data_IF_186680824623
#
_entry.id   IF_186680824623
#
_cell.length_a   1.000
_cell.length_b   1.000
_cell.length_c   1.000
_cell.angle_alpha   90.00
_cell.angle_beta   90.00
_cell.angle_gamma   90.00
#
_symmetry.space_group_name_H-M   'P 1'
#
loop_
_entity.id
_entity.type
_entity.pdbx_description
1 polymer ?
#
# COMPACT_ATOMS: atom_id res chain seq x y z
N UNK A 1 -8.16 11.17 2.62
CA UNK A 1 -8.38 11.60 1.05
C UNK A 1 -7.15 11.33 0.17
N UNK A 2 -5.82 11.72 0.42
CA UNK A 2 -4.99 11.56 -0.39
C UNK A 2 -4.50 10.53 -0.55
N UNK A 3 -3.86 9.31 0.03
CA UNK A 3 -3.44 8.21 0.04
C UNK A 3 -4.92 6.89 -0.27
N UNK A 4 -6.05 7.47 -0.66
CA UNK A 4 -7.04 6.87 -0.98
C UNK A 4 -6.72 7.15 -2.76
N UNK A 5 -6.58 8.40 -3.19
CA UNK A 5 -6.08 8.89 -4.58
C UNK A 5 -5.01 8.21 -5.08
N UNK A 6 -4.11 8.03 -4.28
CA UNK A 6 -2.76 7.95 -4.68
C UNK A 6 -2.85 6.14 -4.99
N UNK A 7 -3.68 5.62 -3.78
CA UNK A 7 -4.11 3.69 -3.98
C UNK A 7 -4.83 3.74 -5.86
N UNK A 8 -5.68 4.77 -5.63
CA UNK A 8 -6.63 4.75 -6.58
C UNK A 8 -5.92 4.36 -7.53
N UNK A 9 -5.22 5.84 -8.35
CA UNK A 9 -4.01 6.05 -9.58
C UNK A 9 -3.11 5.08 -9.89
N UNK A 10 -2.21 4.67 -8.89
CA UNK A 10 -1.26 3.75 -8.57
C UNK A 10 -2.10 2.52 -9.32
N UNK A 11 -2.73 1.72 -8.86
CA UNK A 11 -3.42 0.36 -8.80
C UNK A 11 -4.32 1.01 -10.34
N UNK A 12 -4.87 1.58 -10.65
CA UNK A 12 -5.55 1.93 -11.49
C UNK A 12 -4.41 2.10 -12.77
N UNK A 13 -3.62 2.64 -12.32
CA UNK A 13 -2.67 3.11 -14.31
C UNK A 13 -1.61 1.77 -14.14
N UNK A 14 -0.97 0.65 -12.91
CA UNK A 14 -0.42 -0.33 -12.75
C UNK A 14 -1.71 -1.39 -13.66
N UNK A 15 -2.77 -1.35 -13.24
CA UNK A 15 -3.70 -2.27 -13.64
C UNK A 15 -3.86 -1.54 -15.89
N UNK A 16 -3.99 -0.77 -15.89
CA UNK A 16 -3.48 -0.44 -17.34
C UNK A 16 -2.70 -0.94 -17.99
N UNK A 17 -1.23 -0.54 -17.31
CA UNK A 17 -0.31 -0.96 -18.05
C UNK A 17 -0.14 -2.24 -18.16
N UNK A 18 -0.43 -3.01 -17.85
CA UNK A 18 -0.78 -4.50 -17.50
C UNK A 18 -1.43 -5.34 -18.33
N UNK A 19 -2.81 -4.26 -18.95
CA UNK A 19 -3.47 -5.00 -19.65
C UNK A 19 -3.16 -4.68 -21.24
N UNK A 20 -2.56 -3.15 -21.30
CA UNK A 20 -2.07 -3.12 -22.46
C UNK A 20 -0.51 -2.38 -22.24
N UNK A 21 0.21 -3.03 -22.47
CA UNK A 21 1.76 -3.35 -22.58
C UNK A 21 2.47 -1.90 -22.97
N UNK A 22 1.84 -1.72 -24.04
CA UNK A 22 2.31 -0.73 -25.29
C UNK A 22 1.89 0.63 -24.64
N UNK A 23 1.19 1.10 -23.54
CA UNK A 23 1.04 2.44 -23.22
C UNK A 23 2.26 2.45 -22.26
N UNK A 24 2.75 1.30 -21.59
CA UNK A 24 4.81 1.18 -20.89
C UNK A 24 5.73 2.06 -21.34
N UNK A 25 6.12 3.17 -20.92
CA UNK A 25 6.76 4.12 -21.39
C UNK A 25 8.31 3.14 -21.32
N UNK A 26 8.35 2.59 -20.47
CA UNK A 26 10.16 2.10 -20.18
C UNK A 26 9.83 0.76 -20.00
N UNK A 27 9.00 0.11 -20.57
CA UNK A 27 8.68 -1.36 -20.39
C UNK A 27 7.78 -1.52 -18.64
N UNK A 28 6.79 -2.39 -18.57
CA UNK A 28 5.83 -2.89 -18.19
C UNK A 28 5.91 -2.54 -16.43
N UNK A 29 7.40 -3.14 -15.63
CA UNK A 29 7.71 -3.16 -14.79
C UNK A 29 8.38 -2.06 -14.33
N UNK A 30 9.10 -1.35 -15.11
CA UNK A 30 9.87 -0.33 -14.94
C UNK A 30 9.09 0.88 -15.21
N UNK A 31 7.70 1.16 -15.77
CA UNK A 31 6.70 1.79 -15.89
C UNK A 31 6.11 1.59 -14.54
N UNK A 32 5.69 0.76 -13.88
CA UNK A 32 5.02 0.41 -12.62
C UNK A 32 5.74 1.23 -11.67
N UNK A 33 6.90 0.21 -11.47
CA UNK A 33 7.78 1.06 -9.99
C UNK A 33 7.93 2.57 -10.22
N UNK A 34 8.26 3.10 -11.53
CA UNK A 34 8.48 4.50 -11.34
C UNK A 34 6.58 5.12 -10.99
N UNK A 35 6.08 4.59 -11.40
CA UNK A 35 4.41 5.51 -11.23
C UNK A 35 4.15 4.97 -9.54
N UNK A 36 4.86 4.17 -8.89
CA UNK A 36 4.74 4.36 -7.50
C UNK A 36 5.54 4.84 -6.82
N UNK A 37 7.36 5.02 -7.85
CA UNK A 37 7.89 6.07 -6.90
C UNK A 37 7.15 7.22 -6.75
N UNK A 38 7.00 7.74 -7.96
CA UNK A 38 6.60 9.72 -8.12
C UNK A 38 5.31 9.43 -7.10
N UNK A 39 3.96 8.44 -6.76
CA UNK A 39 3.33 8.49 -6.15
C UNK A 39 3.34 8.53 -4.63
N UNK A 40 4.64 8.01 -4.28
CA UNK A 40 5.08 7.61 -3.03
C UNK A 40 6.19 9.12 -2.50
N UNK A 41 6.47 9.22 -3.43
CA UNK A 41 7.29 11.18 -3.57
C UNK A 41 5.94 11.87 -3.29
N UNK A 42 5.22 11.75 -4.04
CA UNK A 42 3.98 13.08 -3.60
C UNK A 42 3.34 12.89 -2.17
N UNK A 43 3.25 11.65 -1.75
CA UNK A 43 2.30 11.42 -0.49
C UNK A 43 3.26 12.25 0.86
N UNK A 44 4.66 11.60 0.68
CA UNK A 44 5.53 12.16 1.55
C UNK A 44 5.67 13.23 1.63
N UNK A 45 5.65 13.78 0.32
CA UNK A 45 5.86 15.49 0.37
C UNK A 45 4.70 15.95 1.00
N UNK A 46 3.57 15.68 0.17
CA UNK A 46 2.15 16.29 0.82
C UNK A 46 2.07 16.24 2.28
N UNK A 47 2.59 14.74 2.70
CA UNK A 47 2.82 14.20 4.51
C UNK A 47 3.13 15.82 4.82
N UNK A 48 4.89 15.43 4.75
CA UNK A 48 5.84 16.66 4.83
C UNK A 48 5.56 17.88 5.53
N UNK A 49 4.67 18.62 4.44
CA UNK A 49 4.88 20.10 3.52
C UNK A 49 3.22 20.24 4.72
N UNK A 50 2.30 19.78 4.63
CA UNK A 50 0.72 20.18 4.77
C UNK A 50 -0.15 19.07 5.94
N UNK A 51 0.61 18.37 6.88
CA UNK A 51 0.39 17.80 7.80
C UNK A 51 0.93 18.46 9.16
N UNK A 52 0.04 18.54 10.17
CA UNK A 52 0.61 19.11 11.13
C UNK A 52 1.95 18.05 11.83
N UNK A 53 2.91 18.56 12.54
CA UNK A 53 3.96 17.88 13.29
C UNK A 53 3.25 16.80 14.26
N UNK A 54 2.80 16.86 14.95
CA UNK A 54 1.61 15.60 15.69
C UNK A 54 1.66 14.64 15.23
N UNK A 55 0.76 14.69 13.49
CA UNK A 55 0.72 13.66 13.31
C UNK A 55 1.83 13.03 11.58
N UNK A 56 2.77 14.08 11.59
CA UNK A 56 4.13 13.58 11.36
C UNK A 56 5.18 12.68 11.94
N UNK A 57 4.77 12.95 13.62
CA UNK A 57 5.55 12.03 14.52
C UNK A 57 4.96 11.25 15.10
N UNK A 58 4.19 10.84 14.47
CA UNK A 58 3.25 9.50 14.67
C UNK A 58 4.14 8.42 14.25
N UNK A 59 4.56 7.49 15.78
CA UNK A 59 5.01 6.01 15.14
C UNK A 59 4.28 5.16 14.92
N UNK A 60 3.08 5.24 14.03
CA UNK A 60 2.46 4.27 13.04
C UNK A 60 2.92 5.22 11.95
N UNK A 61 2.83 6.10 11.58
CA UNK A 61 3.49 6.77 10.20
C UNK A 61 4.34 6.58 10.11
N UNK A 62 5.88 6.86 10.69
CA UNK A 62 7.62 6.47 10.89
C UNK A 62 7.20 5.14 10.26
N UNK A 63 6.70 3.68 10.51
CA UNK A 63 6.51 2.55 10.70
C UNK A 63 6.02 2.19 8.70
N UNK A 64 4.86 3.02 8.24
CA UNK A 64 4.76 3.09 7.22
C UNK A 64 5.97 3.74 6.75
N UNK A 65 6.54 4.74 6.34
CA UNK A 65 7.29 5.33 6.27
C UNK A 65 8.35 4.53 5.81
N UNK A 66 9.15 3.57 6.84
CA UNK A 66 10.43 2.52 6.99
C UNK A 66 9.88 1.52 6.39
N UNK A 67 8.49 0.97 5.95
CA UNK A 67 7.75 -0.34 5.42
C UNK A 67 7.93 -0.27 3.47
N UNK A 68 7.81 1.28 3.28
CA UNK A 68 7.62 1.71 2.26
C UNK A 68 8.97 2.00 1.59
N UNK A 69 9.90 2.71 2.00
CA UNK A 69 11.62 2.61 1.99
C UNK A 69 12.05 1.50 1.34
N UNK A 70 11.91 0.38 2.73
CA UNK A 70 12.17 -0.77 2.51
C UNK A 70 11.78 -1.41 1.20
N UNK A 71 10.51 -1.20 0.91
CA UNK A 71 10.29 -1.83 -0.72
C UNK A 71 10.49 -1.46 -2.05
N UNK A 72 10.55 0.22 -1.97
CA UNK A 72 11.12 0.99 -2.81
C UNK A 72 12.59 0.64 -3.09
N UNK A 73 13.51 0.24 -2.47
CA UNK A 73 14.75 0.11 -2.35
C UNK A 73 14.72 -1.47 -2.74
N UNK A 74 13.81 -2.38 -2.35
CA UNK A 74 14.07 -3.70 -3.03
C UNK A 74 13.76 -3.91 -4.58
N UNK A 75 12.46 -2.88 -5.00
CA UNK A 75 12.36 -2.67 -6.57
C UNK A 75 13.35 -1.82 -7.06
N UNK A 76 13.92 -1.10 -6.55
CA UNK A 76 15.04 -0.65 -7.16
C UNK A 76 16.10 -1.65 -7.42
N UNK A 77 16.84 -2.08 -6.24
CA UNK A 77 17.63 -3.10 -6.39
C UNK A 77 17.51 -3.83 -7.95
N UNK A 78 16.04 -4.59 -7.39
CA UNK A 78 15.76 -5.58 -8.54
C UNK A 78 16.02 -5.33 -10.03
N UNK A 79 15.52 -3.76 -10.12
CA UNK A 79 15.43 -3.10 -11.21
C UNK A 79 17.15 -2.71 -11.63
N UNK A 80 18.32 -2.50 -10.94
CA UNK A 80 19.34 -2.74 -10.53
C UNK A 80 20.60 -3.80 -10.80
N UNK A 81 19.87 -4.78 -11.16
CA UNK A 81 19.99 -6.21 -11.03
C UNK A 81 21.22 -7.26 -9.94
N UNK A 82 20.68 -6.49 -9.01
CA UNK A 82 21.07 -6.22 -7.56
C UNK A 82 20.52 -7.15 -6.75
N UNK A 83 19.27 -7.93 -7.15
CA UNK A 83 19.08 -9.05 -6.29
C UNK A 83 19.10 -10.22 -7.45
N UNK A 84 19.38 -11.45 -6.16
CA UNK A 84 19.48 -12.71 -7.02
C UNK A 84 18.50 -13.49 -8.36
N UNK A 85 18.91 -13.70 -8.99
CA UNK A 85 17.45 -14.27 -10.19
C UNK A 85 16.55 -15.35 -9.88
N UNK A 86 17.41 -15.98 -8.86
CA UNK A 86 16.53 -16.76 -8.03
C UNK A 86 15.24 -15.91 -7.16
N UNK A 87 15.47 -15.00 -6.63
CA UNK A 87 14.48 -13.90 -5.53
C UNK A 87 13.92 -12.76 -6.55
N UNK A 88 14.39 -12.67 -7.82
CA UNK A 88 13.68 -11.36 -8.71
C UNK A 88 11.86 -11.31 -8.75
N UNK A 89 11.71 -13.08 -8.73
CA UNK A 89 10.20 -13.45 -8.78
C UNK A 89 9.34 -12.63 -7.49
N UNK A 90 9.87 -12.40 -6.60
CA UNK A 90 9.62 -11.82 -5.23
C UNK A 90 9.64 -10.48 -5.10
N UNK A 91 10.32 -10.04 -5.99
CA UNK A 91 11.06 -8.57 -5.36
C UNK A 91 10.41 -7.42 -5.57
N UNK A 92 9.08 -7.51 -6.78
CA UNK A 92 8.25 -6.70 -7.10
C UNK A 92 7.34 -6.44 -6.35
N UNK A 93 6.16 -7.78 -5.75
CA UNK A 93 5.14 -7.16 -5.43
C UNK A 93 4.92 -7.76 -3.85
N UNK A 94 6.00 -8.69 -3.84
CA UNK A 94 5.59 -9.26 -2.47
C UNK A 94 6.20 -8.67 -0.93
N UNK A 95 7.00 -7.51 -1.61
CA UNK A 95 7.53 -6.74 -0.71
C UNK A 95 6.14 -6.01 -0.25
N UNK A 96 5.03 -5.25 -0.93
CA UNK A 96 4.46 -4.29 -0.98
C UNK A 96 3.01 -4.68 -0.50
N UNK A 97 2.89 -6.35 -0.39
CA UNK A 97 1.73 -7.45 0.22
C UNK A 97 2.48 -7.36 1.89
N UNK A 98 3.49 -7.29 1.89
CA UNK A 98 4.12 -7.24 3.35
C UNK A 98 4.31 -5.89 3.97
N UNK A 99 4.45 -4.89 3.32
CA UNK A 99 3.87 -3.31 3.54
C UNK A 99 2.66 -3.35 4.58
N UNK A 100 1.85 -3.49 3.34
CA UNK A 100 0.41 -3.02 3.65
C UNK A 100 0.00 -4.28 5.26
N UNK A 101 0.21 -5.47 4.68
CA UNK A 101 -0.27 -6.47 5.67
C UNK A 101 0.22 -5.68 7.07
N UNK A 102 1.87 -5.89 7.66
CA UNK A 102 1.99 -5.20 8.40
C UNK A 102 1.48 -4.09 8.88
N UNK A 103 1.95 -2.86 7.82
CA UNK A 103 1.14 -1.73 8.16
C UNK A 103 -0.28 -1.43 9.05
N UNK A 104 -0.73 -2.27 8.49
CA UNK A 104 -2.21 -2.37 8.72
C UNK A 104 -2.65 -3.44 10.16
N UNK A 105 -1.80 -4.12 10.76
CA UNK A 105 -1.47 -4.65 11.68
C UNK A 105 -1.15 -3.80 12.99
N UNK A 106 0.01 -2.70 12.30
CA UNK A 106 0.43 -2.10 13.48
C UNK A 106 -0.27 -0.60 13.69
N UNK A 107 -1.12 -0.32 12.54
CA UNK A 107 -2.64 0.34 12.89
C UNK A 107 -3.16 0.01 13.48
N UNK A 108 -3.63 -1.10 13.59
CA UNK A 108 -4.90 -1.47 14.22
C UNK A 108 -4.73 -1.49 15.99
N UNK A 109 -3.75 -2.86 16.02
CA UNK A 109 -2.64 -2.25 17.10
C UNK A 109 -2.00 -1.75 17.90
N UNK A 110 -1.87 -0.29 17.35
CA UNK A 110 -1.31 0.79 17.99
C UNK A 110 -1.79 1.52 19.08
N UNK A 111 -1.58 1.49 19.98
CA UNK A 111 -2.05 2.69 21.50
C UNK A 111 -3.43 2.16 21.49
N UNK A 112 -4.25 0.91 21.73
CA UNK A 112 -5.49 0.66 21.64
C UNK A 112 -6.64 1.81 22.43
N UNK A 113 -6.02 2.89 23.80
CA UNK A 113 -6.37 3.48 24.74
C UNK A 113 -6.50 4.62 23.66
N UNK A 114 -5.42 5.18 22.47
CA UNK A 114 -6.04 6.33 21.49
C UNK A 114 -7.45 6.40 21.01
N UNK A 115 -7.83 7.35 21.36
CA UNK A 115 -9.00 7.86 20.41
C UNK A 115 -9.29 7.83 19.05
N UNK A 116 -7.89 8.39 18.48
CA UNK A 116 -7.56 8.80 17.48
C UNK A 116 -7.68 7.88 15.71
N UNK A 117 -8.22 6.55 16.45
CA UNK A 117 -8.38 5.30 15.76
C UNK A 117 -9.83 5.02 16.63
N UNK A 118 -10.84 4.57 15.81
CA UNK A 118 -12.18 4.51 15.85
C UNK A 118 -12.07 2.80 16.19
N UNK A 119 -12.88 2.02 17.11
CA UNK A 119 -12.84 0.77 17.18
C UNK A 119 -13.08 -0.15 15.67
N UNK A 120 -14.10 0.48 15.05
CA UNK A 120 -14.25 -0.06 13.62
C UNK A 120 -13.47 -0.49 12.91
N UNK A 121 -12.90 0.99 12.71
CA UNK A 121 -11.19 1.27 11.51
C UNK A 121 -10.20 0.17 12.21
N UNK A 122 -10.17 -0.15 13.38
CA UNK A 122 -8.79 -1.08 13.98
C UNK A 122 -9.50 -2.34 13.83
N UNK A 123 -10.63 -2.66 13.42
CA UNK A 123 -11.01 -4.38 13.21
C UNK A 123 -10.65 -3.95 11.17
N UNK A 124 -11.06 -3.13 11.04
CA UNK A 124 -11.36 -3.22 9.17
C UNK A 124 -9.58 -3.18 8.85
N UNK A 125 -8.90 -2.61 9.94
CA UNK A 125 -7.44 -2.25 9.64
C UNK A 125 -7.05 -4.03 10.20
N UNK A 126 -7.43 -4.45 11.09
CA UNK A 126 -6.61 -5.96 11.32
C UNK A 126 -6.97 -6.99 10.46
N UNK A 127 -8.08 -7.04 10.17
CA UNK A 127 -8.83 -7.85 9.27
C UNK A 127 -7.90 -7.83 7.97
N UNK A 128 -8.36 -6.61 7.12
CA UNK A 128 -6.96 -6.34 5.88
C UNK A 128 -5.66 -6.75 6.22
N UNK A 129 -4.80 -6.43 7.26
CA UNK A 129 -3.45 -6.84 7.76
C UNK A 129 -3.38 -7.99 7.72
N UNK A 130 -4.54 -8.78 8.29
CA UNK A 130 -4.02 -10.48 7.79
C UNK A 130 -4.72 -11.16 7.06
N UNK A 131 -5.67 -10.54 6.47
CA UNK A 131 -6.11 -11.10 5.08
C UNK A 131 -4.54 -10.93 3.97
N UNK A 132 -4.18 -9.70 3.89
CA UNK A 132 -3.12 -9.75 3.08
C UNK A 132 -1.71 -10.15 3.29
N UNK A 133 -1.25 -10.48 4.78
CA UNK A 133 -0.25 -11.30 5.29
C UNK A 133 -0.76 -13.05 4.91
N UNK A 134 -1.81 -13.28 5.16
CA UNK A 134 -2.74 -14.95 4.66
C UNK A 134 -2.38 -15.10 2.71
N UNK A 135 -2.39 -13.77 2.40
CA UNK A 135 -2.81 -13.77 0.56
C UNK A 135 -1.17 -14.01 0.12
N UNK A 136 -0.26 -13.06 0.94
CA UNK A 136 1.44 -13.34 0.88
C UNK A 136 1.76 -14.47 1.03
N UNK A 137 1.62 -15.18 2.20
CA UNK A 137 1.95 -16.29 2.75
C UNK A 137 1.74 -17.79 1.42
N UNK A 138 0.15 -17.70 1.26
CA UNK A 138 -0.45 -18.48 0.39
C UNK A 138 0.50 -18.16 -1.27
N UNK A 139 0.92 -16.94 -1.78
CA UNK A 139 1.66 -16.47 -3.04
C UNK A 139 3.03 -17.49 -2.63
N UNK A 140 3.70 -17.96 -2.08
CA UNK A 140 4.29 -18.66 -1.98
C UNK A 140 4.30 -20.11 -2.27
N UNK A 141 3.43 -20.36 -2.35
CA UNK A 141 2.91 -21.96 -2.40
C UNK A 141 1.10 -21.90 -3.02
N UNK A 142 0.12 -22.12 -2.84
CA UNK A 142 -0.94 -23.28 -3.31
C UNK A 142 -1.26 -21.97 -4.01
N UNK A 143 -1.46 -20.52 -3.97
CA UNK A 143 -2.01 -19.27 -4.44
C UNK A 143 -1.29 -18.82 -5.14
N UNK A 144 0.21 -19.15 -5.48
CA UNK A 144 0.80 -18.14 -6.37
C UNK A 144 0.18 -17.88 -7.81
N UNK A 145 0.03 -19.01 -8.24
CA UNK A 145 -0.89 -18.84 -9.30
C UNK A 145 -2.19 -17.66 -10.05
N UNK A 146 -2.61 -17.62 -8.77
CA UNK A 146 -3.87 -16.62 -8.58
C UNK A 146 -3.67 -15.46 -7.90
N UNK A 147 -2.42 -15.13 -7.45
CA UNK A 147 -2.15 -13.96 -6.60
C UNK A 147 -1.79 -13.20 -7.71
N UNK A 148 -0.67 -14.08 -8.46
CA UNK A 148 -0.22 -13.17 -9.43
C UNK A 148 -0.80 -12.39 -10.50
N UNK A 149 -1.89 -13.57 -11.29
CA UNK A 149 -2.57 -13.08 -11.98
C UNK A 149 -3.66 -11.87 -11.56
N UNK A 150 -3.93 -11.50 -10.66
CA UNK A 150 -4.87 -10.83 -10.01
C UNK A 150 -4.32 -9.51 -8.60
N UNK A 151 -2.80 -9.36 -9.10
CA UNK A 151 -1.91 -8.68 -8.44
C UNK A 151 -2.62 -7.32 -8.22
N UNK A 152 -3.06 -6.38 -8.86
CA UNK A 152 -3.22 -5.08 -9.25
C UNK A 152 -5.17 -5.23 -8.56
N UNK A 153 -5.41 -5.67 -8.80
CA UNK A 153 -7.14 -6.13 -8.26
C UNK A 153 -7.16 -5.97 -6.84
N UNK A 154 -5.90 -7.02 -6.48
CA UNK A 154 -6.00 -7.67 -4.94
C UNK A 154 -5.11 -6.23 -4.28
N UNK A 155 -4.07 -5.81 -4.67
CA UNK A 155 -4.00 -4.28 -4.35
C UNK A 155 -5.03 -3.47 -4.36
N UNK A 156 -5.26 -2.87 -4.82
CA UNK A 156 -6.35 -2.04 -4.97
C UNK A 156 -7.52 -2.58 -3.67
N UNK A 157 -7.77 -3.65 -4.12
CA UNK A 157 -8.58 -4.13 -2.88
C UNK A 157 -8.22 -3.88 -1.61
N UNK A 158 -7.08 -4.14 -0.66
CA UNK A 158 -6.26 -4.19 0.10
C UNK A 158 -5.88 -3.03 0.63
N UNK A 159 -5.46 -2.56 -0.19
CA UNK A 159 -5.04 -0.32 -0.21
C UNK A 159 -6.30 0.02 0.28
N UNK A 160 -7.16 0.17 -0.58
CA UNK A 160 -8.63 1.22 -0.99
C UNK A 160 -9.42 0.39 -0.64
N UNK A 161 -9.43 -0.54 0.66
CA UNK A 161 -11.05 -0.79 1.18
C UNK A 161 -10.57 -0.11 2.70
N UNK A 162 -9.58 0.25 3.41
CA UNK A 162 -9.42 0.48 4.59
C UNK A 162 -9.29 2.10 4.94
N UNK A 163 -8.58 2.52 3.91
CA UNK A 163 -8.72 4.05 3.84
C UNK A 163 -10.03 4.11 2.93
N UNK A 164 -10.91 3.68 2.20
CA UNK A 164 -12.38 3.61 1.73
C UNK A 164 -12.93 4.28 2.88
N UNK A 165 -13.03 3.15 3.96
CA UNK A 165 -13.80 3.13 4.82
C UNK A 165 -13.76 4.45 5.95
N UNK A 166 -12.05 4.65 6.07
CA UNK A 166 -11.91 5.91 7.19
C UNK A 166 -12.26 7.35 6.09
N UNK A 167 -12.42 7.22 5.08
CA UNK A 167 -13.02 8.53 4.05
C UNK A 167 -14.61 8.79 4.39
N UNK A 168 -14.82 7.31 3.98
CA UNK A 168 -16.54 7.09 4.26
C UNK A 168 -17.27 7.57 5.62
N UNK A 169 -16.13 7.15 7.00
CA UNK A 169 -16.95 7.26 7.87
C UNK A 169 -16.52 8.66 8.39
N UNK A 170 -15.15 9.62 8.19
CA UNK A 170 -14.89 10.96 8.21
C UNK A 170 -15.92 11.43 7.58
N UNK A 171 -16.52 11.33 6.21
CA UNK A 171 -17.31 12.42 5.90
C UNK A 171 -19.09 12.11 6.37
N UNK A 172 -19.55 10.92 6.90
CA UNK A 172 -20.73 11.12 7.20
C UNK A 172 -20.76 11.48 9.06
N UNK A 173 -19.08 11.50 9.28
CA UNK A 173 -19.42 12.59 10.73
C UNK A 173 -19.41 13.96 10.47
N UNK A 174 -18.74 14.28 9.25
CA UNK A 174 -19.09 15.97 8.77
C UNK A 174 -20.50 16.49 8.70
N UNK A 175 -20.99 15.46 7.69
CA UNK A 175 -22.03 15.61 7.19
C UNK A 175 -23.16 15.83 8.54
N UNK A 176 -23.29 14.87 10.03
CA UNK A 176 -24.06 14.53 10.67
C UNK A 176 -23.78 15.86 11.61
N UNK A 177 -23.03 16.95 11.48
CA UNK A 177 -22.59 17.90 12.26
C UNK A 177 -22.94 19.37 11.85
N UNK A 178 -23.42 19.18 10.35
CA UNK A 178 -23.96 20.63 9.62
C UNK A 178 -25.28 19.86 9.98
#
# INVERSE_FOLDING_TARGET
MFGFLEGVLGWGISWLFSRNPGLAPFGLIQSIVVVWMVLTVGIVFFGVTYTTPTVRRNRVWLVWGGLNVAATVINVAALADLVPSAMLQYAYWHPWLAVLGIGYLVTALYNWESPQIRHQERVVYAATGVVTLGLLAGSLGPLRAFVTLNIFAIGAVVHLVPIGHDVLADAVLIARRQ
#
